data_IF_995290544241
#
_entry.id   IF_995290544241
#
_cell.length_a   1.000
_cell.length_b   1.000
_cell.length_c   1.000
_cell.angle_alpha   90.00
_cell.angle_beta   90.00
_cell.angle_gamma   90.00
#
_symmetry.space_group_name_H-M   'P 1'
#
loop_
_entity.id
_entity.type
_entity.pdbx_description
1 polymer ?
#
# COMPACT_ATOMS: atom_id res chain seq x y z
N UNK A 1 10.70 10.50 -13.09
CA UNK A 1 11.41 10.98 -11.85
C UNK A 1 12.71 11.24 -12.29
N UNK A 2 13.39 12.54 -12.09
CA UNK A 2 15.13 12.60 -12.88
C UNK A 2 15.80 12.03 -11.35
N UNK A 3 17.31 11.56 -11.25
CA UNK A 3 18.13 11.18 -10.48
C UNK A 3 18.53 12.13 -9.14
N UNK A 4 17.72 13.06 -9.32
CA UNK A 4 18.06 14.28 -8.57
C UNK A 4 16.97 14.61 -7.61
N UNK A 5 15.52 14.24 -7.93
CA UNK A 5 14.43 14.65 -7.46
C UNK A 5 14.56 13.48 -6.48
N UNK A 6 14.92 11.67 -7.35
CA UNK A 6 14.92 10.28 -6.81
C UNK A 6 15.48 11.07 -5.18
N UNK A 7 16.87 11.01 -5.93
CA UNK A 7 17.91 11.07 -4.57
C UNK A 7 17.40 11.94 -3.65
N UNK A 8 16.73 12.87 -3.42
CA UNK A 8 16.39 13.79 -2.74
C UNK A 8 15.36 13.36 -2.10
N UNK A 9 13.86 12.84 -2.45
CA UNK A 9 13.13 12.06 -2.00
C UNK A 9 13.36 10.93 -1.22
N UNK A 10 14.40 9.94 -1.84
CA UNK A 10 15.18 8.78 -1.10
C UNK A 10 15.64 9.44 0.27
N UNK A 11 16.50 10.77 0.05
CA UNK A 11 17.46 11.06 1.42
C UNK A 11 16.35 11.71 2.13
N UNK A 12 15.18 11.59 2.06
CA UNK A 12 14.24 13.04 2.89
C UNK A 12 13.65 11.19 3.58
N UNK A 13 13.05 10.61 3.13
CA UNK A 13 12.46 9.25 3.82
C UNK A 13 13.24 8.40 4.67
N UNK A 14 15.07 8.38 4.04
CA UNK A 14 15.92 7.88 4.82
C UNK A 14 16.31 8.17 6.07
N UNK A 15 16.03 9.79 6.45
CA UNK A 15 16.53 10.33 7.44
C UNK A 15 15.52 10.70 8.21
N UNK A 16 13.72 10.00 8.51
CA UNK A 16 12.55 10.25 8.83
C UNK A 16 11.41 10.32 8.22
N UNK A 17 11.56 11.28 7.23
CA UNK A 17 10.31 12.29 6.30
C UNK A 17 9.61 11.11 6.31
N UNK A 18 8.57 11.06 6.55
CA UNK A 18 7.04 10.30 6.42
C UNK A 18 6.86 10.40 4.83
N UNK A 19 6.27 9.17 4.39
CA UNK A 19 5.73 9.21 2.70
C UNK A 19 4.50 8.56 3.19
N UNK A 20 3.14 9.02 2.50
CA UNK A 20 1.87 8.34 2.43
C UNK A 20 1.34 8.80 1.17
N UNK A 21 0.98 7.53 -0.16
CA UNK A 21 0.18 7.89 -0.65
C UNK A 21 -0.64 6.88 -1.36
N UNK A 22 -1.34 6.56 -2.56
CA UNK A 22 -2.19 5.78 -2.85
C UNK A 22 -2.59 5.45 -4.23
N UNK A 23 -2.74 4.56 -4.94
CA UNK A 23 -3.48 3.92 -6.29
C UNK A 23 -1.96 4.41 -7.03
N UNK A 24 -2.16 5.23 -8.30
CA UNK A 24 -1.24 5.25 -9.07
C UNK A 24 -0.49 6.36 -8.52
N UNK A 25 -0.94 7.13 -7.55
CA UNK A 25 0.02 8.45 -6.94
C UNK A 25 1.68 7.76 -6.91
N UNK A 26 1.50 6.59 -5.93
CA UNK A 26 2.56 5.87 -5.26
C UNK A 26 2.85 4.83 -6.23
N UNK A 27 1.67 3.92 -6.69
CA UNK A 27 1.88 2.64 -6.53
C UNK A 27 2.63 2.55 -8.49
N UNK A 28 1.94 3.12 -9.14
CA UNK A 28 2.18 3.25 -10.29
C UNK A 28 3.41 4.50 -11.07
N UNK A 29 3.72 5.47 -9.90
CA UNK A 29 4.70 6.33 -10.08
C UNK A 29 5.82 5.32 -10.52
N UNK A 30 6.60 6.38 -11.55
CA UNK A 30 8.16 6.14 -11.52
C UNK A 30 8.87 4.79 -12.12
N UNK A 31 7.99 3.47 -12.77
CA UNK A 31 7.93 2.13 -12.79
C UNK A 31 9.18 1.96 -13.56
N UNK A 32 10.10 2.93 -14.05
CA UNK A 32 11.55 2.57 -14.59
C UNK A 32 12.67 2.77 -13.17
N UNK A 33 12.07 3.04 -12.11
CA UNK A 33 13.12 3.12 -10.82
C UNK A 33 12.89 2.39 -9.55
N UNK A 34 13.63 1.52 -9.61
CA UNK A 34 13.58 0.71 -8.76
C UNK A 34 13.91 1.00 -7.49
N UNK A 35 14.37 1.66 -7.16
CA UNK A 35 14.36 1.97 -5.85
C UNK A 35 13.44 3.00 -5.41
N UNK A 36 13.21 3.54 -5.79
CA UNK A 36 11.64 4.31 -5.66
C UNK A 36 10.82 3.27 -4.70
N UNK A 37 10.36 1.90 -6.37
CA UNK A 37 9.49 1.20 -5.75
C UNK A 37 9.87 0.38 -4.32
N UNK A 38 11.09 0.03 -4.07
CA UNK A 38 11.94 -0.77 -2.84
C UNK A 38 11.31 0.03 -1.45
N UNK A 39 11.39 1.48 -1.92
CA UNK A 39 11.15 2.63 -0.74
C UNK A 39 9.37 2.15 -0.25
N UNK A 40 8.53 2.57 -2.02
CA UNK A 40 7.05 2.04 -1.32
C UNK A 40 7.27 0.84 -1.32
N UNK A 41 7.76 -0.20 -1.13
CA UNK A 41 7.09 -1.55 -1.06
C UNK A 41 6.31 -2.80 -1.85
N UNK A 42 6.52 -1.66 -2.87
CA UNK A 42 4.99 -2.37 -3.89
C UNK A 42 4.58 -1.30 -5.40
N UNK A 43 4.78 -2.23 -6.51
CA UNK A 43 4.20 -1.86 -7.62
C UNK A 43 2.81 -2.44 -8.25
N UNK A 44 2.21 -1.62 -8.80
CA UNK A 44 1.46 -1.76 -9.99
C UNK A 44 1.97 -2.88 -11.23
N UNK A 45 0.89 -3.61 -11.29
CA UNK A 45 1.44 -4.57 -12.52
C UNK A 45 0.49 -4.52 -13.12
N UNK A 46 -1.36 -4.77 -12.93
CA UNK A 46 -2.17 -4.70 -13.73
C UNK A 46 -3.15 -4.59 -12.61
N UNK A 47 -4.82 -4.51 -13.77
CA UNK A 47 -6.23 -4.37 -13.14
C UNK A 47 -7.49 -5.46 -14.25
N UNK A 48 -6.89 -6.62 -14.30
CA UNK A 48 -7.57 -7.22 -14.83
C UNK A 48 -9.69 -7.14 -14.60
N UNK A 49 -10.26 -6.66 -15.51
CA UNK A 49 -11.49 -6.01 -15.62
C UNK A 49 -12.03 -4.24 -15.67
N UNK A 50 -10.67 -3.86 -15.50
CA UNK A 50 -10.64 -2.29 -15.37
C UNK A 50 -11.22 -2.07 -14.16
N UNK A 51 -12.70 -1.58 -14.14
CA UNK A 51 -13.23 -0.93 -12.67
C UNK A 51 -14.48 -2.11 -12.80
N UNK A 52 -14.12 -2.58 -11.59
CA UNK A 52 -15.51 -3.69 -11.05
C UNK A 52 -15.58 -4.09 -9.67
N UNK A 53 -16.42 -4.74 -9.66
CA UNK A 53 -16.59 -4.84 -7.54
C UNK A 53 -15.32 -5.83 -7.05
N UNK A 54 -15.32 -5.76 -6.30
CA UNK A 54 -14.19 -6.91 -5.40
C UNK A 54 -14.45 -6.19 -3.91
N UNK A 55 -13.98 -7.20 -3.11
CA UNK A 55 -14.10 -6.69 -1.49
C UNK A 55 -12.81 -6.40 -1.25
N UNK A 56 -12.52 -6.15 -0.19
CA UNK A 56 -11.29 -5.68 0.69
C UNK A 56 -11.14 -6.31 1.71
N UNK A 57 -10.19 -6.87 2.29
CA UNK A 57 -10.69 -8.02 3.68
C UNK A 57 -9.69 -7.22 4.28
N UNK A 58 -9.91 -6.98 5.87
CA UNK A 58 -8.79 -6.11 7.03
C UNK A 58 -8.35 -7.93 7.36
N UNK A 59 -7.31 -7.74 7.82
CA UNK A 59 -6.15 -8.81 8.14
C UNK A 59 -5.85 -8.32 9.46
N UNK A 60 -5.89 -6.96 9.82
CA UNK A 60 -5.31 -6.67 11.11
C UNK A 60 -6.14 -5.65 11.96
N UNK A 61 -6.88 -5.99 12.44
CA UNK A 61 -7.93 -5.26 12.95
C UNK A 61 -7.62 -4.33 14.44
N UNK A 62 -6.25 -4.83 14.62
CA UNK A 62 -5.57 -4.14 15.77
C UNK A 62 -4.57 -2.86 15.38
N UNK A 63 -4.33 -2.92 14.16
CA UNK A 63 -3.44 -1.74 13.83
C UNK A 63 -4.35 -0.64 14.19
N UNK A 64 -3.85 0.03 14.36
CA UNK A 64 -4.08 1.91 14.48
C UNK A 64 -4.35 2.46 12.99
N UNK A 65 -3.52 1.91 11.97
CA UNK A 65 -4.77 2.37 10.71
C UNK A 65 -6.06 1.59 10.72
N UNK A 66 -6.10 0.40 10.63
CA UNK A 66 -7.35 -0.97 10.53
C UNK A 66 -7.95 -1.05 11.67
N UNK A 67 -7.62 -0.61 12.57
CA UNK A 67 -8.96 -0.42 14.27
C UNK A 67 -9.83 -0.55 13.78
N UNK A 68 -10.69 -1.72 14.09
CA UNK A 68 -12.38 -1.73 14.24
C UNK A 68 -13.36 -1.16 13.01
N UNK A 69 -12.20 -1.37 11.92
CA UNK A 69 -12.62 -1.43 10.49
C UNK A 69 -13.34 -2.96 10.38
N UNK A 70 -14.69 -3.40 9.42
CA UNK A 70 -14.78 -4.69 8.55
C UNK A 70 -14.36 -4.23 7.44
N UNK A 71 -14.38 -5.91 6.82
CA UNK A 71 -14.52 -5.74 5.33
C UNK A 71 -15.44 -5.14 4.72
N UNK A 72 -14.98 -4.62 3.68
CA UNK A 72 -15.80 -3.73 3.28
C UNK A 72 -15.71 -3.72 1.33
N UNK A 73 -17.02 -3.49 0.44
CA UNK A 73 -16.87 -3.40 -1.06
C UNK A 73 -16.28 -2.16 -1.75
N UNK A 74 -15.99 -2.61 -2.68
CA UNK A 74 -15.53 -1.25 -3.60
C UNK A 74 -15.93 -1.88 -4.85
N UNK A 75 -15.91 -0.43 -6.21
CA UNK A 75 -16.44 -0.75 -7.29
C UNK A 75 -15.42 0.33 -7.92
N UNK A 76 -13.97 -0.09 -8.13
CA UNK A 76 -12.89 0.67 -8.43
C UNK A 76 -12.13 -0.46 -8.97
N UNK A 77 -11.03 0.37 -9.91
CA UNK A 77 -10.08 -0.45 -10.23
C UNK A 77 -9.29 -1.50 -9.30
N UNK A 78 -9.41 -2.65 -9.35
CA UNK A 78 -8.39 -3.89 -8.73
C UNK A 78 -7.43 -4.05 -9.06
N UNK A 79 -6.41 -3.58 -8.01
CA UNK A 79 -4.57 -3.62 -8.52
C UNK A 79 -4.31 -4.99 -8.49
N UNK A 80 -3.67 -5.36 -9.33
CA UNK A 80 -2.40 -6.79 -8.79
C UNK A 80 -1.40 -6.31 -8.86
N UNK A 81 -0.73 -6.31 -7.53
CA UNK A 81 0.61 -5.58 -7.02
C UNK A 81 1.83 -6.69 -6.54
N UNK A 82 2.47 -6.11 -7.65
CA UNK A 82 4.39 -6.64 -7.04
C UNK A 82 4.71 -6.25 -5.73
N UNK A 83 4.36 -7.05 -4.48
CA UNK A 83 4.68 -6.18 -3.14
C UNK A 83 5.99 -7.17 -2.27
N UNK A 84 6.69 -6.03 -1.84
CA UNK A 84 8.06 -6.85 -1.03
C UNK A 84 7.94 -7.46 0.36
N UNK A 85 8.07 -8.74 0.33
CA UNK A 85 8.09 -9.59 1.35
C UNK A 85 8.07 -8.93 2.88
N UNK A 86 8.46 -7.63 3.01
CA UNK A 86 8.77 -7.36 4.23
C UNK A 86 8.32 -6.07 4.71
N UNK A 87 6.61 -6.30 3.80
CA UNK A 87 5.55 -4.78 4.34
C UNK A 87 4.71 -5.36 5.44
N UNK A 88 4.52 -4.60 6.46
CA UNK A 88 3.41 -4.93 7.11
C UNK A 88 1.88 -4.88 6.53
N UNK A 89 1.35 -5.71 5.91
CA UNK A 89 -0.08 -6.01 5.36
C UNK A 89 -1.13 -5.79 6.62
N UNK A 90 -2.25 -5.03 5.13
CA UNK A 90 -3.24 -4.58 6.82
C UNK A 90 -4.35 -4.58 6.14
N UNK A 91 -4.55 -4.72 4.49
CA UNK A 91 -5.89 -5.40 3.89
C UNK A 91 -4.94 -6.00 2.89
N UNK A 92 -6.04 -7.06 2.43
CA UNK A 92 -5.78 -7.60 1.51
C UNK A 92 -7.26 -7.63 -0.06
N UNK A 93 -7.29 -8.11 -1.26
CA UNK A 93 -8.08 -8.63 -1.79
C UNK A 93 -8.05 -10.21 -2.58
N UNK A 94 -8.77 -10.56 -2.97
CA UNK A 94 -8.69 -12.14 -3.28
C UNK A 94 -9.12 -11.21 -5.35
N UNK A 95 -8.64 -11.98 -6.07
CA UNK A 95 -8.74 -12.13 -7.61
C UNK A 95 -9.50 -12.93 -7.95
N UNK A 96 -10.24 -13.08 -8.85
CA UNK A 96 -10.97 -14.24 -9.50
C UNK A 96 -10.52 -14.27 -10.88
N UNK A 97 -10.87 -15.75 -11.49
CA UNK A 97 -10.44 -16.21 -12.62
C UNK A 97 -11.09 -15.35 -13.88
N UNK A 98 -12.13 -14.65 -13.47
CA UNK A 98 -13.00 -13.92 -14.57
C UNK A 98 -12.35 -12.78 -15.83
N UNK A 99 -11.33 -12.27 -15.45
CA UNK A 99 -10.44 -11.83 -16.14
C UNK A 99 -8.98 -12.04 -16.63
N UNK A 100 -8.87 -12.96 -15.88
CA UNK A 100 -7.45 -14.21 -15.69
C UNK A 100 -7.47 -15.05 -15.17
N UNK A 101 -7.71 -16.25 -15.80
CA UNK A 101 -7.78 -17.70 -15.17
C UNK A 101 -6.71 -17.79 -14.06
N UNK A 102 -5.42 -17.42 -14.63
CA UNK A 102 -3.77 -17.82 -13.70
C UNK A 102 -4.18 -17.39 -12.33
N UNK A 103 -4.64 -15.88 -12.32
CA UNK A 103 -4.64 -16.01 -11.32
C UNK A 103 -5.58 -15.81 -10.09
N UNK A 104 -6.80 -16.80 -10.37
CA UNK A 104 -7.89 -17.22 -9.64
C UNK A 104 -7.55 -17.54 -8.13
N UNK A 105 -8.59 -17.22 -7.20
CA UNK A 105 -7.57 -17.07 -6.09
C UNK A 105 -6.51 -16.77 -5.47
N UNK A 106 -5.94 -16.18 -6.20
CA UNK A 106 -4.47 -15.22 -5.85
C UNK A 106 -5.10 -14.10 -4.41
N UNK A 107 -4.42 -14.01 -3.68
CA UNK A 107 -5.00 -13.15 -2.54
C UNK A 107 -3.45 -11.57 -2.43
N UNK A 108 -3.87 -10.78 -2.66
CA UNK A 108 -3.44 -10.01 -2.98
C UNK A 108 -3.18 -8.46 -2.15
N UNK A 109 -2.17 -7.86 -1.16
CA UNK A 109 -2.34 -7.18 -0.99
C UNK A 109 -2.64 -5.52 -1.35
N UNK A 110 -3.64 -4.87 -0.63
CA UNK A 110 -4.15 -3.47 -0.78
C UNK A 110 -3.73 -2.47 -0.13
N UNK A 111 -3.42 -2.72 1.44
CA UNK A 111 -2.89 -1.72 1.94
C UNK A 111 -2.00 -2.03 2.60
N UNK A 112 -0.60 -1.59 2.94
CA UNK A 112 0.43 -1.62 4.14
C UNK A 112 1.24 -0.88 4.54
N UNK A 113 2.26 -0.64 5.26
CA UNK A 113 3.35 0.39 6.60
C UNK A 113 4.63 -0.53 6.11
N UNK A 114 5.61 0.41 5.87
CA UNK A 114 6.84 -0.11 5.57
C UNK A 114 7.98 0.82 6.30
N UNK A 115 8.79 0.54 6.41
CA UNK A 115 10.16 1.57 6.72
C UNK A 115 10.81 1.50 5.67
N UNK A 116 11.68 2.71 5.34
CA UNK A 116 12.62 2.90 4.79
C UNK A 116 13.88 3.72 5.76
N UNK A 117 14.84 3.53 5.42
CA UNK A 117 15.40 3.72 6.84
C UNK A 117 14.30 3.95 8.06
N UNK A 118 14.87 5.17 8.30
CA UNK A 118 14.38 5.85 9.77
C UNK A 118 12.28 6.07 9.04
N UNK A 119 12.14 6.54 7.62
CA UNK A 119 10.81 7.06 7.17
C UNK A 119 9.94 5.70 7.23
N UNK A 120 8.64 6.21 8.00
CA UNK A 120 7.91 5.20 7.22
C UNK A 120 6.53 5.82 6.41
N UNK A 121 6.43 5.16 5.53
CA UNK A 121 5.64 4.81 3.81
C UNK A 121 4.76 4.07 4.22
N UNK A 122 3.82 4.30 3.74
CA UNK A 122 2.11 4.09 4.29
C UNK A 122 1.93 3.91 2.50
N UNK A 123 0.85 2.68 2.22
CA UNK A 123 0.54 2.79 0.97
C UNK A 123 -0.86 2.13 0.86
N UNK A 124 -2.07 2.57 -0.23
CA UNK A 124 -2.95 2.17 0.14
C UNK A 124 -3.06 1.76 -1.86
N UNK A 125 -3.42 0.70 -2.09
CA UNK A 125 -3.69 0.57 -3.92
C UNK A 125 -5.37 1.53 -4.17
N UNK A 126 -6.51 1.57 -2.86
CA UNK A 126 -7.55 1.87 -2.96
C UNK A 126 -7.35 3.52 -3.18
N UNK A 127 -8.32 3.85 -4.10
CA UNK A 127 -8.41 5.46 -5.07
C UNK A 127 -8.30 5.60 -6.33
N UNK A 128 -8.54 5.51 -7.15
CA UNK A 128 -8.54 5.33 -8.39
C UNK A 128 -8.74 6.61 -8.99
N UNK A 129 -10.14 7.07 -8.04
CA UNK A 129 -11.18 8.71 -8.23
C UNK A 129 -10.95 9.14 -6.59
N UNK A 130 -11.17 9.95 -6.95
CA UNK A 130 -11.85 11.07 -5.30
C UNK A 130 -13.64 10.16 -4.77
N UNK A 131 -14.34 9.78 -5.83
CA UNK A 131 -15.45 9.23 -5.36
C UNK A 131 -15.51 7.89 -4.77
N UNK A 132 -13.50 7.51 -5.04
CA UNK A 132 -13.75 5.95 -4.19
C UNK A 132 -13.48 6.32 -2.41
N UNK A 133 -13.48 7.73 -1.80
CA UNK A 133 -13.32 7.98 -0.98
C UNK A 133 -15.12 8.24 0.05
N UNK A 134 -15.62 8.14 -0.98
CA UNK A 134 -17.24 7.67 -0.51
C UNK A 134 -17.34 6.56 0.38
N UNK A 135 -16.38 5.89 -0.04
CA UNK A 135 -15.94 4.56 0.58
C UNK A 135 -15.46 4.73 2.43
N UNK A 136 -16.70 4.71 3.97
CA UNK A 136 -16.13 5.08 4.98
C UNK A 136 -14.66 4.55 5.23
N UNK A 137 -14.68 3.17 4.76
CA UNK A 137 -13.64 2.23 5.56
C UNK A 137 -11.95 2.51 4.54
N UNK A 138 -12.19 2.95 2.98
CA UNK A 138 -11.13 3.27 2.45
C UNK A 138 -10.68 4.56 2.88
N UNK A 139 -11.74 5.95 2.94
CA UNK A 139 -11.30 6.68 3.39
C UNK A 139 -10.50 6.45 4.60
N UNK A 140 -11.26 6.02 5.46
CA UNK A 140 -10.42 6.09 7.07
C UNK A 140 -9.28 5.45 7.18
N UNK A 141 -8.99 4.32 6.25
CA UNK A 141 -7.81 4.42 6.26
C UNK A 141 -6.52 4.73 5.35
N UNK A 142 -7.09 5.45 4.80
CA UNK A 142 -6.48 6.52 3.87
C UNK A 142 -5.91 7.78 4.72
N UNK A 143 -6.97 8.50 6.04
CA UNK A 143 -6.56 9.51 6.66
C UNK A 143 -5.95 8.86 7.93
N UNK A 144 -5.92 7.87 8.79
CA UNK A 144 -4.93 7.10 9.49
C UNK A 144 -3.39 6.58 8.74
N UNK A 145 -3.53 5.88 7.75
CA UNK A 145 -2.25 6.05 7.12
C UNK A 145 -1.02 6.91 7.17
N UNK A 146 -2.27 8.43 6.22
CA UNK A 146 -1.57 10.11 6.83
C UNK A 146 -0.99 9.82 7.63
N UNK A 147 -1.78 10.03 9.13
CA UNK A 147 -1.32 10.63 10.21
C UNK A 147 0.13 9.46 10.49
N UNK A 148 -0.36 8.15 10.76
CA UNK A 148 0.76 7.51 10.87
C UNK A 148 1.96 7.77 10.39
N UNK A 149 1.80 8.41 9.01
CA UNK A 149 3.56 8.56 8.32
C UNK A 149 3.34 9.99 8.95
N UNK A 150 3.15 10.98 8.93
CA UNK A 150 3.01 12.16 9.35
C UNK A 150 3.69 12.30 10.77
N UNK A 151 3.95 11.27 11.79
CA UNK A 151 4.72 11.93 12.91
C UNK A 151 6.16 10.87 12.90
N UNK A 152 6.53 10.47 11.92
CA UNK A 152 7.55 9.79 11.70
C UNK A 152 8.88 9.79 12.38
N UNK A 153 9.00 11.29 12.51
CA UNK A 153 10.49 12.07 12.54
C UNK A 153 10.39 12.18 14.35
N UNK A 154 8.76 12.30 15.31
CA UNK A 154 8.85 12.60 16.39
C UNK A 154 8.79 11.02 17.25
N UNK A 155 8.24 10.34 16.51
CA UNK A 155 7.76 8.78 17.10
C UNK A 155 8.69 7.76 16.65
N UNK A 156 9.44 6.71 17.57
CA UNK A 156 10.26 5.68 17.65
C UNK A 156 9.49 5.07 15.64
N UNK A 157 10.79 4.48 15.27
CA UNK A 157 10.36 3.48 14.09
C UNK A 157 9.41 2.02 14.59
N UNK A 158 8.45 1.48 13.82
CA UNK A 158 7.84 0.41 14.53
C UNK A 158 8.21 -0.66 14.11
N UNK A 159 8.97 -1.51 14.97
CA UNK A 159 9.70 -2.08 14.50
C UNK A 159 9.30 -3.64 13.86
N UNK A 160 9.47 -3.68 12.41
CA UNK A 160 8.74 -4.84 11.83
C UNK A 160 9.87 -5.49 10.90
N UNK A 161 10.58 -6.36 11.28
CA UNK A 161 11.36 -7.02 10.00
C UNK A 161 10.25 -8.32 10.40
N UNK A 162 9.20 -8.36 9.76
CA UNK A 162 8.22 -9.34 9.59
C UNK A 162 8.20 -9.99 8.22
N UNK A 163 9.44 -10.88 7.75
CA UNK A 163 9.35 -11.22 6.54
C UNK A 163 8.15 -12.40 6.30
N UNK A 164 7.64 -11.97 5.33
CA UNK A 164 6.53 -13.35 5.21
C UNK A 164 7.12 -14.94 4.83
N UNK A 165 8.42 -14.85 5.07
CA UNK A 165 9.02 -16.46 4.51
C UNK A 165 10.21 -16.23 6.05
N UNK A 166 9.78 -17.62 6.59
CA UNK A 166 10.52 -17.58 7.99
C UNK A 166 11.87 -17.53 8.15
N UNK A 167 12.80 -16.98 8.89
CA UNK A 167 13.99 -17.55 8.83
C UNK A 167 14.70 -18.99 8.75
N UNK A 168 15.03 -19.26 8.54
CA UNK A 168 15.78 -20.75 8.59
C UNK A 168 16.61 -21.02 9.77
#
# INVERSE_FOLDING_TARGET
ITNEQERGLLNAVRRGVGLAGWHGGIGDAFRNNVEFQFMVGGQWVAHPGNVIHYDVNIIDHDDKVTKGLSDFHMNSEQYYMHVDPNVKVLATTTFTGEHASWIDGAIVPVVWKKTYGKGRVFYSSLGHVAKDFEVPEALEIMKRGIRWSAVSLYEEPEMWLSPIYPRK
#
